data_IF_406264739945
#
_entry.id   IF_406264739945
#
_cell.length_a   1.000
_cell.length_b   1.000
_cell.length_c   1.000
_cell.angle_alpha   90.00
_cell.angle_beta   90.00
_cell.angle_gamma   90.00
#
_symmetry.space_group_name_H-M   'P 1'
#
loop_
_entity.id
_entity.type
_entity.pdbx_description
1 polymer ?
#
# COMPACT_ATOMS: atom_id res chain seq x y z
N UNK A 1 28.46 -15.50 29.10
CA UNK A 1 28.63 -14.42 28.23
C UNK A 1 27.48 -14.46 27.06
N UNK A 2 26.51 -14.14 27.37
CA UNK A 2 25.15 -14.32 26.46
C UNK A 2 25.33 -12.77 25.47
N UNK A 3 25.08 -12.95 23.96
CA UNK A 3 25.36 -12.62 23.04
C UNK A 3 23.39 -11.95 22.59
N UNK A 4 23.36 -11.25 23.18
CA UNK A 4 22.33 -10.50 22.47
C UNK A 4 21.98 -9.71 21.45
N UNK A 5 21.45 -10.21 20.25
CA UNK A 5 21.14 -10.19 18.89
C UNK A 5 20.53 -8.60 18.61
N UNK A 6 21.25 -7.98 18.25
CA UNK A 6 20.37 -6.52 17.97
C UNK A 6 19.23 -6.89 17.29
N UNK A 7 17.80 -6.47 17.55
CA UNK A 7 17.08 -6.09 17.09
C UNK A 7 16.53 -5.00 16.50
N UNK A 8 17.34 -4.73 15.31
CA UNK A 8 16.94 -3.54 14.22
C UNK A 8 15.52 -3.14 13.74
N UNK A 9 14.85 -3.92 14.21
CA UNK A 9 13.22 -3.79 13.50
C UNK A 9 12.64 -3.80 14.69
N UNK A 10 11.95 -1.91 14.94
CA UNK A 10 11.20 -1.55 15.16
C UNK A 10 9.57 -2.12 14.67
N UNK A 11 9.03 -3.49 14.98
CA UNK A 11 7.90 -3.00 14.64
C UNK A 11 6.60 -2.34 15.58
N UNK A 12 6.12 -1.19 15.25
CA UNK A 12 5.46 -0.92 15.55
C UNK A 12 4.08 -1.62 16.31
N UNK A 13 3.98 -1.88 17.56
CA UNK A 13 2.94 -3.00 17.94
C UNK A 13 1.51 -2.44 17.58
N UNK A 14 0.95 -1.19 17.24
CA UNK A 14 0.30 -0.88 16.75
C UNK A 14 -0.68 -1.56 15.94
N UNK A 15 -0.22 -2.54 15.36
CA UNK A 15 -1.09 -2.85 13.91
C UNK A 15 -1.43 -3.83 14.23
N UNK A 16 -2.58 -4.20 14.67
CA UNK A 16 -3.37 -5.30 15.31
C UNK A 16 -4.17 -5.41 13.48
N UNK A 17 -4.42 -7.04 13.26
CA UNK A 17 -4.99 -7.24 12.04
C UNK A 17 -6.77 -7.05 12.04
N UNK A 18 -7.44 -7.16 13.99
CA UNK A 18 -8.38 -6.55 14.01
C UNK A 18 -8.79 -5.12 13.90
N UNK A 19 -7.61 -4.66 13.87
CA UNK A 19 -7.79 -2.88 13.76
C UNK A 19 -7.38 -2.60 12.24
N UNK A 20 -7.35 -3.39 11.10
CA UNK A 20 -7.46 -3.49 9.48
C UNK A 20 -8.73 -3.39 9.43
N UNK A 21 -9.51 -2.13 9.11
CA UNK A 21 -10.43 -2.29 8.45
C UNK A 21 -10.63 -2.46 6.71
N UNK A 22 -11.77 -2.60 5.88
CA UNK A 22 -11.66 -3.04 4.43
C UNK A 22 -11.56 -2.56 3.81
N UNK A 23 -11.38 -1.20 4.24
CA UNK A 23 -10.38 0.25 3.22
C UNK A 23 -8.97 0.21 3.23
N UNK A 24 -8.74 -0.42 4.35
CA UNK A 24 -7.20 -0.56 4.62
C UNK A 24 -6.92 -1.75 3.62
N UNK A 25 -7.11 -3.02 3.73
CA UNK A 25 -7.26 -4.33 3.09
C UNK A 25 -7.50 -3.57 1.36
N UNK A 26 -8.35 -3.61 0.72
CA UNK A 26 -8.45 -2.84 -0.27
C UNK A 26 -7.10 -2.01 -0.80
N UNK A 27 -6.68 -0.76 -0.27
CA UNK A 27 -5.61 -0.16 -0.30
C UNK A 27 -4.68 -0.86 -0.25
N UNK A 28 -4.12 -2.05 0.54
CA UNK A 28 -2.97 -2.87 0.19
C UNK A 28 -3.01 -3.79 -1.11
N UNK A 29 -4.48 -4.31 -1.04
CA UNK A 29 -4.25 -4.87 -2.54
C UNK A 29 -4.11 -3.79 -3.83
N UNK A 30 -4.42 -2.82 -3.75
CA UNK A 30 -4.19 -2.14 -5.06
C UNK A 30 -2.73 -1.69 -5.16
N UNK A 31 -1.90 -1.56 -3.70
CA UNK A 31 -0.62 -1.13 -3.68
C UNK A 31 0.05 -2.75 -3.80
N UNK A 32 -0.19 -3.82 -3.80
CA UNK A 32 0.37 -5.11 -4.08
C UNK A 32 0.22 -5.19 -5.71
N UNK A 33 -0.92 -4.79 -5.98
CA UNK A 33 -1.32 -5.33 -7.90
C UNK A 33 -0.19 -4.25 -8.44
N UNK A 34 -0.29 -3.05 -8.02
CA UNK A 34 1.12 -2.35 -8.56
C UNK A 34 2.35 -2.68 -9.12
N UNK A 35 2.71 -3.27 -7.55
CA UNK A 35 4.04 -3.54 -7.32
C UNK A 35 4.28 -4.85 -8.22
N UNK A 36 3.31 -6.29 -8.19
CA UNK A 36 3.42 -7.11 -9.43
C UNK A 36 3.37 -6.83 -10.87
N UNK A 37 2.92 -5.49 -11.19
CA UNK A 37 2.90 -5.24 -12.64
C UNK A 37 4.12 -4.06 -12.76
N UNK A 38 5.18 -4.17 -11.88
CA UNK A 38 6.46 -3.28 -12.00
C UNK A 38 6.59 -2.16 -11.74
N UNK A 39 5.34 -1.60 -10.90
CA UNK A 39 5.28 -0.42 -10.81
C UNK A 39 6.26 -0.11 -9.29
N UNK A 40 6.90 0.79 -8.94
CA UNK A 40 7.52 1.28 -8.02
C UNK A 40 6.27 2.00 -7.19
N UNK A 41 6.62 2.17 -5.67
CA UNK A 41 5.48 2.72 -5.19
C UNK A 41 6.15 3.64 -3.88
N UNK A 42 6.55 4.89 -3.35
CA UNK A 42 6.82 5.78 -2.09
C UNK A 42 5.44 6.01 -1.99
N UNK A 43 5.08 5.74 -0.47
CA UNK A 43 4.54 6.45 0.19
C UNK A 43 5.29 7.60 1.26
N UNK A 44 4.17 8.67 0.71
CA UNK A 44 4.68 10.07 1.80
C UNK A 44 4.11 10.74 2.67
N UNK A 45 4.43 11.31 3.29
CA UNK A 45 2.97 11.84 4.74
C UNK A 45 1.51 12.18 4.35
N UNK A 46 1.13 12.45 2.52
CA UNK A 46 -0.05 13.29 2.51
C UNK A 46 -0.57 12.37 1.15
N UNK A 47 0.39 11.63 0.60
CA UNK A 47 0.23 10.86 -0.83
C UNK A 47 1.39 9.91 -0.82
N UNK A 48 1.07 9.10 -1.98
CA UNK A 48 1.17 7.95 -2.66
C UNK A 48 1.99 8.49 -4.06
N UNK A 49 3.41 8.30 -4.71
CA UNK A 49 3.99 8.55 -5.87
C UNK A 49 3.82 6.68 -6.49
N UNK A 50 3.09 6.33 -7.66
CA UNK A 50 3.35 5.30 -8.34
C UNK A 50 4.45 5.92 -9.48
N UNK A 51 5.68 5.17 -9.66
CA UNK A 51 6.86 5.48 -10.87
C UNK A 51 7.43 3.84 -11.90
N UNK A 52 6.37 4.03 -13.14
CA UNK A 52 6.76 2.78 -13.46
C UNK A 52 7.64 3.52 -14.51
N UNK A 53 9.12 2.54 -14.24
CA UNK A 53 10.26 3.32 -15.26
C UNK A 53 9.93 2.77 -16.61
N UNK A 54 9.70 1.95 -16.78
CA UNK A 54 10.26 1.48 -18.50
C UNK A 54 9.21 2.02 -19.52
N UNK A 55 8.04 2.60 -18.71
CA UNK A 55 6.98 3.13 -19.42
C UNK A 55 7.41 4.88 -19.35
N UNK A 56 8.29 5.12 -18.55
CA UNK A 56 8.17 6.63 -18.06
C UNK A 56 6.92 7.32 -17.39
N UNK A 57 6.01 6.62 -16.63
CA UNK A 57 4.91 6.93 -16.06
C UNK A 57 5.17 7.26 -14.73
N UNK A 58 4.41 8.14 -14.02
CA UNK A 58 4.28 8.51 -12.61
C UNK A 58 3.15 9.19 -12.54
N UNK A 59 2.53 8.54 -10.91
CA UNK A 59 1.35 9.15 -10.93
C UNK A 59 1.61 9.42 -9.17
N UNK A 60 1.25 10.69 -9.12
CA UNK A 60 0.88 11.35 -7.69
C UNK A 60 -0.81 11.09 -7.08
N UNK A 61 -0.81 10.24 -6.03
CA UNK A 61 -1.91 10.17 -5.43
C UNK A 61 -2.22 10.67 -3.91
N UNK A 62 -2.84 12.19 -3.67
CA UNK A 62 -3.12 12.33 -2.65
C UNK A 62 -3.79 10.80 -1.20
N UNK A 63 -3.24 11.04 -0.03
CA UNK A 63 -4.12 9.43 0.56
C UNK A 63 -5.56 9.65 0.35
N UNK A 64 -6.24 10.75 0.75
CA UNK A 64 -7.78 10.91 0.29
C UNK A 64 -8.15 10.39 -1.16
N UNK A 65 -7.75 10.94 -2.16
CA UNK A 65 -7.94 10.65 -3.37
C UNK A 65 -7.61 9.33 -3.58
N UNK A 66 -6.42 8.59 -3.34
CA UNK A 66 -6.45 7.39 -3.24
C UNK A 66 -7.57 6.28 -2.80
N UNK A 67 -7.89 6.42 -1.53
CA UNK A 67 -9.02 6.23 -0.96
C UNK A 67 -10.43 6.35 -1.74
N UNK A 68 -10.82 7.46 -2.09
CA UNK A 68 -11.90 7.43 -2.67
C UNK A 68 -11.66 6.95 -4.55
N UNK A 69 -10.63 6.63 -4.91
CA UNK A 69 -10.34 5.68 -6.13
C UNK A 69 -10.60 4.57 -6.03
N UNK A 70 -10.27 3.71 -4.90
CA UNK A 70 -10.32 2.70 -4.48
C UNK A 70 -11.96 2.38 -4.51
N UNK A 71 -11.97 2.79 -3.47
CA UNK A 71 -13.44 2.70 -3.23
C UNK A 71 -14.47 2.94 -4.69
N UNK A 72 -14.20 4.04 -5.41
CA UNK A 72 -15.08 3.93 -6.64
C UNK A 72 -14.70 2.84 -7.62
N UNK A 73 -13.46 2.46 -8.24
CA UNK A 73 -13.61 1.33 -8.55
C UNK A 73 -12.52 0.18 -8.97
N UNK A 74 -12.67 -0.15 -7.25
CA UNK A 74 -12.68 -1.48 -6.83
C UNK A 74 -13.72 -2.20 -5.98
N UNK A 75 -14.67 -1.83 -6.59
CA UNK A 75 -16.28 -2.80 -6.19
C UNK A 75 -15.71 -4.58 -6.53
N UNK A 76 -15.08 -4.93 -5.29
CA UNK A 76 -15.58 -6.53 -4.99
C UNK A 76 -16.26 -7.22 -6.28
N UNK A 77 -17.37 -6.85 -6.50
CA UNK A 77 -18.34 -7.15 -8.08
C UNK A 77 -17.41 -7.74 -8.67
N UNK A 78 -16.63 -6.63 -8.79
CA UNK A 78 -15.20 -6.71 -10.54
C UNK A 78 -14.25 -7.31 -9.99
N UNK A 79 -13.55 -8.04 -9.03
CA UNK A 79 -12.51 -8.64 -8.94
C UNK A 79 -13.11 -10.32 -9.39
N UNK A 80 -14.31 -11.10 -8.72
CA UNK A 80 -14.53 -11.98 -8.93
C UNK A 80 -15.39 -12.60 -9.81
N UNK A 81 -15.06 -11.96 -11.19
CA UNK A 81 -15.31 -12.61 -12.21
C UNK A 81 -14.31 -13.26 -13.12
#
# INVERSE_FOLDING_TARGET
>A
MEYSQPTDIHVDHGISLDNIDFQDFQKMAFIYNALDEGWQVVKKTDRYIFTKKHEGRKEVLSDDYLKKFIVKNFSLDKLIQ
#
